data_IF_675887377094
#
_entry.id   IF_675887377094
#
_cell.length_a   1.000
_cell.length_b   1.000
_cell.length_c   1.000
_cell.angle_alpha   90.00
_cell.angle_beta   90.00
_cell.angle_gamma   90.00
#
_symmetry.space_group_name_H-M   'P 1'
#
loop_
_entity.id
_entity.type
_entity.pdbx_description
1 polymer ?
#
# COMPACT_ATOMS: atom_id res chain seq x y z
N UNK A 1 -20.92 23.42 25.70
CA UNK A 1 -20.41 23.09 26.99
C UNK A 1 -21.64 21.93 27.07
N UNK A 2 -20.52 20.85 27.35
CA UNK A 2 -21.06 19.84 28.36
C UNK A 2 -21.14 18.08 27.45
N UNK A 3 -20.51 17.28 27.05
CA UNK A 3 -19.82 16.53 28.00
C UNK A 3 -19.43 15.25 27.52
N UNK A 4 -18.33 14.72 27.26
CA UNK A 4 -18.13 12.98 26.90
C UNK A 4 -16.49 12.77 26.98
N UNK A 5 -15.87 13.66 28.19
CA UNK A 5 -14.49 13.01 28.58
C UNK A 5 -14.91 11.87 28.99
N UNK A 6 -14.36 10.85 28.05
CA UNK A 6 -14.59 9.07 28.57
C UNK A 6 -12.97 8.76 28.74
N UNK A 7 -13.19 8.90 30.27
CA UNK A 7 -11.92 8.19 31.26
C UNK A 7 -11.41 7.02 31.07
N UNK A 8 -10.38 6.81 30.27
CA UNK A 8 -9.06 6.11 30.59
C UNK A 8 -7.95 5.85 31.42
N UNK A 9 -8.47 4.93 32.23
CA UNK A 9 -7.91 4.66 33.84
C UNK A 9 -6.91 3.79 32.95
N UNK A 10 -6.03 4.09 32.89
CA UNK A 10 -4.49 3.32 33.30
C UNK A 10 -3.30 4.32 33.02
N UNK A 11 -3.38 4.78 34.28
CA UNK A 11 -1.99 5.75 34.31
C UNK A 11 -1.03 5.42 34.77
N UNK A 12 -0.11 4.70 33.84
CA UNK A 12 1.70 4.99 33.23
C UNK A 12 1.92 5.79 32.93
N UNK A 13 2.20 7.51 33.60
CA UNK A 13 2.89 8.03 32.91
C UNK A 13 4.37 7.82 32.02
N UNK A 14 3.58 7.69 30.88
CA UNK A 14 4.52 7.92 29.77
C UNK A 14 5.02 9.28 29.59
N UNK A 15 6.02 9.76 30.43
CA UNK A 15 6.36 10.90 29.99
C UNK A 15 6.71 11.09 28.24
N UNK A 16 5.95 11.96 27.69
CA UNK A 16 6.31 11.96 26.14
C UNK A 16 7.29 12.58 26.20
N UNK A 17 8.46 11.78 25.45
CA UNK A 17 9.32 12.21 24.76
C UNK A 17 9.15 14.04 24.27
N UNK A 18 10.43 14.68 24.74
CA UNK A 18 10.57 15.84 23.83
C UNK A 18 10.32 15.96 22.36
N UNK A 19 9.72 16.96 21.91
CA UNK A 19 10.06 17.33 19.97
C UNK A 19 11.03 17.02 20.12
N UNK A 20 11.96 17.27 20.22
CA UNK A 20 13.38 17.30 19.63
C UNK A 20 13.93 15.73 19.04
N UNK A 21 13.52 15.01 20.20
CA UNK A 21 14.05 13.76 19.91
C UNK A 21 13.15 13.12 18.85
N UNK A 22 12.11 13.52 18.75
CA UNK A 22 10.76 12.82 17.80
C UNK A 22 11.28 13.03 16.39
N UNK A 23 11.48 14.51 16.08
CA UNK A 23 11.84 14.91 15.32
C UNK A 23 13.08 14.78 14.59
N UNK A 24 13.56 14.72 13.64
CA UNK A 24 14.75 14.44 12.74
C UNK A 24 15.82 16.23 12.80
N UNK A 25 17.04 16.08 12.58
CA UNK A 25 18.15 17.47 13.38
C UNK A 25 17.35 18.52 12.18
N UNK A 26 17.62 19.60 12.97
CA UNK A 26 17.33 20.96 11.72
C UNK A 26 17.92 20.97 10.76
N UNK A 27 19.05 20.16 10.19
CA UNK A 27 19.19 20.29 8.27
C UNK A 27 18.24 19.33 7.83
N UNK A 28 17.89 18.19 7.97
CA UNK A 28 16.98 17.59 7.81
C UNK A 28 15.57 18.20 7.23
N UNK A 29 14.77 18.27 8.57
CA UNK A 29 13.58 18.93 8.15
C UNK A 29 13.60 20.30 7.62
N UNK A 30 15.11 21.29 7.39
CA UNK A 30 15.11 22.26 6.89
C UNK A 30 15.26 21.56 5.36
N UNK A 31 15.51 21.03 4.95
CA UNK A 31 15.42 20.45 3.14
C UNK A 31 14.39 19.78 3.34
N UNK A 32 13.74 18.62 4.19
CA UNK A 32 12.10 18.59 3.45
C UNK A 32 11.20 19.81 3.77
N UNK A 33 11.34 20.74 4.25
CA UNK A 33 10.39 21.80 4.22
C UNK A 33 10.89 22.77 3.18
N UNK A 34 12.22 22.69 2.49
CA UNK A 34 12.37 23.26 1.53
C UNK A 34 12.02 22.05 -0.01
N UNK A 35 12.24 20.58 0.36
CA UNK A 35 11.31 19.73 -1.06
C UNK A 35 9.82 19.65 -1.21
N UNK A 36 9.22 20.41 0.17
CA UNK A 36 7.74 20.33 -0.03
C UNK A 36 7.50 21.72 0.04
N UNK A 37 8.16 22.96 -0.88
CA UNK A 37 7.91 24.17 -1.21
C UNK A 37 6.93 24.99 0.16
N UNK A 38 7.72 24.65 1.20
CA UNK A 38 6.93 25.09 2.03
C UNK A 38 7.53 26.82 2.39
N UNK A 39 5.98 27.49 2.92
CA UNK A 39 5.99 28.94 2.96
C UNK A 39 6.96 29.19 4.16
N UNK A 40 6.74 28.23 5.56
CA UNK A 40 7.57 28.29 6.86
C UNK A 40 8.65 28.15 6.75
N UNK A 41 9.80 29.11 7.08
CA UNK A 41 11.23 28.31 7.68
C UNK A 41 11.55 27.54 8.92
N UNK A 42 12.17 26.70 9.02
CA UNK A 42 12.29 26.01 10.48
C UNK A 42 11.79 26.71 11.52
N UNK A 43 12.31 28.19 11.99
CA UNK A 43 12.20 29.00 13.11
C UNK A 43 10.72 28.81 13.20
N UNK A 44 10.22 29.15 12.55
CA UNK A 44 8.66 29.56 12.41
C UNK A 44 7.43 28.17 12.29
N UNK A 45 8.22 27.39 11.75
CA UNK A 45 7.25 25.68 12.25
C UNK A 45 7.47 24.98 13.23
N UNK A 46 8.94 25.22 14.10
CA UNK A 46 9.40 24.66 15.72
C UNK A 46 8.40 25.35 16.25
N UNK A 47 7.96 26.63 16.62
CA UNK A 47 6.46 26.94 17.25
C UNK A 47 5.28 26.38 17.02
N UNK A 48 4.73 25.46 15.67
CA UNK A 48 3.72 25.43 15.23
C UNK A 48 3.68 23.72 15.87
N UNK A 49 4.77 23.05 15.40
CA UNK A 49 5.07 21.68 15.95
C UNK A 49 5.05 21.52 17.39
N UNK A 50 6.15 22.60 17.82
CA UNK A 50 5.88 21.86 19.97
C UNK A 50 4.30 22.36 20.61
N UNK A 51 4.06 23.58 20.00
CA UNK A 51 2.80 24.05 20.88
C UNK A 51 1.60 22.43 20.40
N UNK A 52 1.48 22.06 19.14
CA UNK A 52 0.55 21.30 18.90
C UNK A 52 0.63 19.82 19.67
N UNK A 53 1.91 19.66 19.54
CA UNK A 53 2.66 18.24 20.04
C UNK A 53 2.86 18.43 21.88
N UNK A 54 2.66 19.76 22.65
CA UNK A 54 2.61 19.84 24.07
C UNK A 54 1.56 19.79 23.78
N UNK A 55 0.11 19.99 23.35
CA UNK A 55 -1.01 20.07 23.59
C UNK A 55 -1.68 18.68 22.60
N UNK A 56 -1.23 17.95 22.39
CA UNK A 56 -2.42 16.58 21.86
C UNK A 56 -3.31 16.31 23.05
N UNK A 57 -2.66 15.73 24.16
CA UNK A 57 -4.30 15.48 25.54
C UNK A 57 -5.21 16.50 25.15
N UNK A 58 -4.98 17.27 25.04
CA UNK A 58 -5.78 18.70 24.88
C UNK A 58 -6.30 19.81 24.05
N UNK A 59 -6.22 19.68 22.83
CA UNK A 59 -6.57 19.87 21.86
C UNK A 59 -7.15 21.34 21.52
N UNK A 60 -7.70 21.47 22.86
CA UNK A 60 -8.68 22.81 22.64
C UNK A 60 -7.63 23.94 23.69
N UNK A 61 -6.44 23.59 23.91
CA UNK A 61 -5.43 24.52 24.34
C UNK A 61 -4.51 24.67 23.13
N UNK A 62 -4.61 24.45 21.79
CA UNK A 62 -3.85 24.77 21.35
C UNK A 62 -4.24 25.93 20.57
N UNK A 63 -2.71 27.15 20.47
CA UNK A 63 -3.16 28.28 20.17
C UNK A 63 -1.86 28.53 18.96
N UNK A 64 -2.34 28.48 17.56
CA UNK A 64 -1.04 28.39 16.80
C UNK A 64 -0.83 29.94 16.40
N UNK A 65 0.28 30.40 16.14
CA UNK A 65 0.80 31.46 16.07
C UNK A 65 0.03 31.98 14.59
N UNK A 66 -0.34 33.60 15.04
CA UNK A 66 -1.16 34.33 13.89
C UNK A 66 -0.90 33.96 12.43
N UNK A 67 0.43 33.79 11.70
CA UNK A 67 1.21 33.40 10.75
C UNK A 67 0.89 32.41 9.74
N UNK A 68 0.46 31.25 10.65
CA UNK A 68 -0.05 30.05 10.38
C UNK A 68 -1.45 30.05 9.59
N UNK A 69 -1.29 29.42 8.34
CA UNK A 69 -2.07 29.01 7.52
C UNK A 69 -2.59 27.73 7.79
N UNK A 70 -3.82 27.41 7.06
CA UNK A 70 -4.35 25.98 6.87
C UNK A 70 -3.12 25.18 5.89
N UNK A 71 -3.18 25.45 5.22
CA UNK A 71 -2.06 25.06 3.99
C UNK A 71 -0.66 25.09 4.71
N UNK A 72 -0.53 25.49 5.36
CA UNK A 72 0.97 25.47 6.17
C UNK A 72 0.69 24.04 6.82
N UNK A 73 0.07 23.60 7.72
CA UNK A 73 -0.22 22.74 8.52
C UNK A 73 -0.33 21.27 7.60
N UNK A 74 -1.13 21.69 6.18
CA UNK A 74 -1.06 20.58 5.33
C UNK A 74 0.22 20.00 4.15
N UNK A 75 1.17 21.67 4.57
CA UNK A 75 2.58 21.19 3.82
C UNK A 75 3.49 20.23 4.97
N UNK A 76 3.25 20.71 6.35
CA UNK A 76 3.62 20.26 7.55
C UNK A 76 3.39 18.54 7.96
N UNK A 77 2.15 18.22 7.70
CA UNK A 77 1.78 17.27 7.83
C UNK A 77 2.71 15.96 6.58
N UNK A 78 2.55 16.39 5.36
CA UNK A 78 3.42 16.29 4.13
C UNK A 78 4.73 15.53 4.67
N UNK A 79 5.64 16.81 5.08
CA UNK A 79 6.95 16.25 5.84
C UNK A 79 7.07 15.48 7.10
N UNK A 80 6.02 15.23 7.81
CA UNK A 80 5.91 14.68 8.40
C UNK A 80 5.60 12.85 8.14
N UNK A 81 5.15 12.99 7.17
CA UNK A 81 5.14 11.71 6.72
C UNK A 81 6.06 11.63 6.11
N UNK A 82 7.48 11.78 5.12
CA UNK A 82 8.29 11.52 4.68
C UNK A 82 8.87 11.13 6.00
N UNK A 83 9.35 11.87 7.18
CA UNK A 83 10.19 11.78 8.09
C UNK A 83 9.46 10.11 8.70
N UNK A 84 8.79 9.76 8.65
CA UNK A 84 8.07 8.34 8.91
C UNK A 84 8.60 7.58 7.83
N UNK A 85 8.61 8.21 6.54
CA UNK A 85 8.43 6.78 5.25
C UNK A 85 10.69 6.67 5.35
N UNK A 86 11.14 7.49 5.84
CA UNK A 86 12.27 7.54 6.03
C UNK A 86 12.97 6.53 7.72
N UNK A 87 12.37 6.47 8.70
CA UNK A 87 12.76 6.36 9.61
C UNK A 87 12.39 5.11 9.87
N UNK A 88 11.58 3.90 8.81
CA UNK A 88 11.40 2.67 9.01
C UNK A 88 10.89 2.44 10.25
N UNK A 89 10.24 2.84 11.07
CA UNK A 89 9.77 2.97 12.33
C UNK A 89 8.29 3.20 12.45
N UNK A 90 7.70 3.06 13.39
CA UNK A 90 6.31 3.56 13.80
C UNK A 90 6.45 4.12 14.77
N UNK A 91 6.63 5.46 14.94
CA UNK A 91 6.48 6.61 16.06
C UNK A 91 5.15 6.93 16.06
N UNK A 92 4.61 6.34 17.00
CA UNK A 92 3.13 7.01 17.48
C UNK A 92 2.88 8.10 18.13
N UNK A 93 3.68 8.78 18.40
CA UNK A 93 3.92 10.50 18.62
C UNK A 93 3.90 11.20 17.22
N UNK A 94 4.63 10.34 16.26
CA UNK A 94 4.44 11.41 14.85
C UNK A 94 3.40 11.17 14.37
N UNK A 95 2.71 9.92 14.44
CA UNK A 95 1.29 9.89 13.81
C UNK A 95 0.23 10.51 14.62
N UNK A 96 0.30 10.42 15.98
CA UNK A 96 -0.61 11.65 16.79
C UNK A 96 -0.64 13.07 16.34
N UNK A 97 1.03 13.88 16.08
CA UNK A 97 1.20 14.68 15.74
C UNK A 97 0.43 14.90 14.22
N UNK A 98 0.76 14.03 13.48
CA UNK A 98 0.23 14.38 12.37
C UNK A 98 -1.59 14.03 11.87
N UNK A 99 -1.98 13.50 13.29
CA UNK A 99 -3.51 13.79 13.04
C UNK A 99 -4.29 15.29 13.71
N UNK A 100 -3.74 15.41 14.60
CA UNK A 100 -3.51 16.73 15.20
C UNK A 100 -3.46 17.98 14.11
N UNK A 101 -2.53 17.50 13.40
CA UNK A 101 -2.44 18.86 12.14
C UNK A 101 -3.48 18.74 11.29
N UNK A 102 -3.77 17.34 10.68
CA UNK A 102 -5.26 17.45 10.19
C UNK A 102 -6.58 18.15 10.82
N UNK A 103 -6.63 18.02 11.96
CA UNK A 103 -7.79 18.81 13.13
C UNK A 103 -7.65 20.27 12.80
N UNK A 104 -6.56 20.86 12.80
CA UNK A 104 -6.26 22.28 13.31
C UNK A 104 -6.49 22.58 11.27
N UNK A 105 -6.27 21.95 10.68
CA UNK A 105 -6.27 22.36 9.37
C UNK A 105 -7.89 22.69 9.01
N UNK A 106 -8.69 21.48 9.31
CA UNK A 106 -10.39 21.84 9.14
C UNK A 106 -10.48 23.00 10.02
N UNK A 107 -10.52 22.98 10.86
CA UNK A 107 -10.93 23.62 11.87
C UNK A 107 -10.23 25.10 11.48
N UNK A 108 -9.50 25.63 10.67
CA UNK A 108 -9.26 26.62 9.54
C UNK A 108 -9.35 26.49 8.21
N UNK A 109 -10.44 26.07 8.39
CA UNK A 109 -11.16 25.86 6.59
C UNK A 109 -10.76 25.03 5.64
N UNK A 110 -9.80 24.47 5.87
CA UNK A 110 -9.03 23.63 4.73
C UNK A 110 -10.08 22.66 4.32
N UNK A 111 -10.47 22.69 3.23
CA UNK A 111 -11.26 21.94 2.31
C UNK A 111 -10.40 20.36 2.33
N UNK A 112 -8.79 20.03 2.17
CA UNK A 112 -8.37 18.80 1.87
C UNK A 112 -8.67 18.23 3.18
N UNK A 113 -8.09 18.74 4.26
CA UNK A 113 -8.49 18.51 6.02
C UNK A 113 -9.51 17.72 5.91
N UNK A 114 -10.83 19.10 5.86
CA UNK A 114 -12.20 18.64 5.76
C UNK A 114 -12.60 17.32 5.18
N UNK A 115 -12.06 16.94 3.91
CA UNK A 115 -12.43 15.59 3.16
C UNK A 115 -12.06 14.47 4.01
N UNK A 116 -10.57 14.53 4.26
CA UNK A 116 -9.98 13.89 4.80
C UNK A 116 -11.17 12.70 6.14
N UNK A 117 -11.16 14.00 7.33
CA UNK A 117 -11.76 14.22 8.45
C UNK A 117 -13.23 13.34 7.99
N UNK A 118 -13.99 13.97 7.40
CA UNK A 118 -15.43 13.37 6.62
C UNK A 118 -14.87 12.15 6.26
N UNK A 119 -14.03 11.82 5.53
CA UNK A 119 -14.11 10.12 4.74
C UNK A 119 -13.82 9.22 6.07
N UNK A 120 -12.95 9.88 6.88
CA UNK A 120 -12.87 9.18 7.77
C UNK A 120 -13.40 8.93 9.19
N UNK A 121 -14.44 9.77 9.60
CA UNK A 121 -15.66 9.51 10.21
C UNK A 121 -16.58 8.76 9.72
N UNK A 122 -17.30 8.91 8.20
CA UNK A 122 -17.70 7.82 7.66
C UNK A 122 -17.79 6.37 7.47
N UNK A 123 -16.44 6.20 7.33
CA UNK A 123 -15.45 5.11 7.08
C UNK A 123 -15.38 3.94 8.62
N UNK A 124 -15.34 4.74 9.69
CA UNK A 124 -15.31 4.18 11.15
C UNK A 124 -16.41 3.50 11.53
N UNK A 125 -16.44 2.28 12.14
CA UNK A 125 -17.38 1.84 12.63
C UNK A 125 -17.63 2.80 14.32
N UNK A 126 -16.90 3.33 15.18
CA UNK A 126 -16.89 3.50 16.38
C UNK A 126 -18.16 5.23 16.30
N UNK A 127 -17.55 6.05 14.79
CA UNK A 127 -18.95 6.97 14.58
C UNK A 127 -20.06 7.11 14.87
N UNK A 128 -19.63 8.27 16.00
CA UNK A 128 -21.79 8.43 16.24
C UNK A 128 -22.88 9.49 15.40
N UNK A 129 -24.12 8.40 15.22
CA UNK A 129 -24.96 8.81 14.19
C UNK A 129 -24.81 10.57 13.97
N UNK A 130 -24.89 11.36 15.01
CA UNK A 130 -24.70 12.72 14.83
C UNK A 130 -23.29 13.41 14.15
N UNK A 131 -22.66 12.55 14.57
CA UNK A 131 -20.86 13.11 13.37
C UNK A 131 -20.96 12.39 12.46
N UNK A 132 -21.55 11.41 12.09
CA UNK A 132 -21.49 10.59 10.42
C UNK A 132 -22.81 11.42 9.59
N UNK A 133 -24.04 11.75 10.11
CA UNK A 133 -24.83 12.86 9.54
C UNK A 133 -23.85 14.59 9.54
N UNK A 134 -23.57 14.59 9.93
CA UNK A 134 -22.55 15.69 9.70
C UNK A 134 -21.46 15.67 8.75
N UNK A 135 -20.41 14.54 9.03
CA UNK A 135 -19.84 14.24 7.71
C UNK A 135 -20.07 13.95 6.60
N UNK A 136 -21.39 13.35 6.37
CA UNK A 136 -21.88 13.64 5.29
C UNK A 136 -22.50 14.38 4.61
N UNK A 137 -22.76 15.63 5.25
CA UNK A 137 -22.71 17.15 4.99
C UNK A 137 -21.93 17.72 4.29
N UNK A 138 -20.89 17.78 5.37
CA UNK A 138 -19.98 18.03 4.40
C UNK A 138 -19.13 17.65 3.25
N UNK A 139 -19.42 15.84 3.25
CA UNK A 139 -18.99 15.52 1.78
C UNK A 139 -19.63 16.15 0.69
N UNK A 140 -21.15 16.00 1.11
CA UNK A 140 -21.92 17.05 0.09
C UNK A 140 -21.72 18.61 -0.71
N UNK A 141 -20.91 19.52 0.43
CA UNK A 141 -20.80 20.81 0.14
C UNK A 141 -19.63 20.90 -0.32
N UNK A 142 -18.87 19.82 -0.34
CA UNK A 142 -17.10 19.40 -1.22
C UNK A 142 -17.53 19.65 -2.47
N UNK A 143 -18.67 18.15 -2.84
CA UNK A 143 -18.93 17.92 -4.02
C UNK A 143 -19.64 19.01 -5.26
N UNK A 144 -20.39 19.48 -4.21
CA UNK A 144 -21.20 20.93 -4.95
C UNK A 144 -19.84 21.66 -5.44
N UNK A 145 -19.08 22.04 -4.25
CA UNK A 145 -18.11 22.79 -4.50
C UNK A 145 -16.87 22.55 -6.05
N UNK A 146 -17.06 20.76 -6.18
CA UNK A 146 -16.17 20.02 -7.20
C UNK A 146 -15.00 20.24 -6.61
N UNK A 147 -14.66 20.10 -5.18
CA UNK A 147 -13.34 19.83 -4.58
C UNK A 147 -12.51 18.43 -5.39
N UNK A 148 -11.43 18.33 -5.62
CA UNK A 148 -11.11 16.81 -6.19
C UNK A 148 -11.02 16.28 -5.19
N UNK A 149 -10.50 16.17 -4.04
CA UNK A 149 -9.89 15.26 -3.40
C UNK A 149 -11.48 14.15 -2.74
N UNK A 150 -12.40 15.07 -2.63
CA UNK A 150 -13.75 14.15 -2.25
C UNK A 150 -13.87 13.36 -3.35
N UNK A 151 -13.57 13.29 -4.47
CA UNK A 151 -13.69 12.10 -5.38
C UNK A 151 -12.69 11.01 -5.44
N UNK A 152 -11.52 11.23 -5.03
CA UNK A 152 -10.62 10.41 -4.67
C UNK A 152 -11.26 9.60 -4.00
N UNK A 153 -11.29 10.19 -2.71
CA UNK A 153 -11.81 9.72 -1.13
C UNK A 153 -13.04 8.90 -1.15
N UNK A 154 -13.96 9.35 -1.99
CA UNK A 154 -15.30 8.38 -2.34
C UNK A 154 -15.14 7.55 -3.44
N UNK A 155 -14.16 7.30 -4.21
CA UNK A 155 -13.61 6.39 -4.72
C UNK A 155 -12.76 5.46 -4.28
N UNK A 156 -11.72 5.85 -3.57
CA UNK A 156 -11.29 4.85 -2.54
C UNK A 156 -12.37 3.82 -1.45
N UNK A 157 -13.38 4.53 -0.63
CA UNK A 157 -14.09 4.19 -0.19
C UNK A 157 -15.22 3.32 -0.66
N UNK A 158 -15.52 3.58 -1.48
CA UNK A 158 -16.39 2.93 -2.70
C UNK A 158 -16.00 1.58 -2.69
N UNK A 159 -14.37 1.65 -3.43
CA UNK A 159 -13.43 0.47 -3.52
C UNK A 159 -13.25 -0.25 -2.25
N UNK A 160 -13.32 0.18 -1.34
CA UNK A 160 -12.88 -0.73 0.55
C UNK A 160 -14.58 -1.68 0.90
N UNK A 161 -15.30 -0.89 0.22
CA UNK A 161 -16.71 -1.38 0.13
C UNK A 161 -17.45 -2.25 -0.84
N UNK A 162 -16.53 -2.90 -1.67
CA UNK A 162 -16.61 -4.19 -2.69
C UNK A 162 -17.42 -2.89 -3.90
N UNK A 163 -17.61 -1.49 -3.62
CA UNK A 163 -18.58 -1.05 -4.77
C UNK A 163 -17.55 -0.81 -6.03
N UNK A 164 -16.98 -1.51 -6.65
CA UNK A 164 -15.59 -1.45 -7.24
C UNK A 164 -15.94 0.10 -9.07
N UNK A 165 -17.80 -0.47 -9.54
CA UNK A 165 -18.18 0.36 -10.76
C UNK A 165 -18.20 1.93 -9.91
N UNK A 166 -18.74 1.75 -8.92
CA UNK A 166 -18.79 3.03 -8.52
C UNK A 166 -17.73 4.06 -7.97
N UNK A 167 -16.35 3.46 -7.67
CA UNK A 167 -15.42 3.56 -7.38
C UNK A 167 -14.72 4.23 -8.39
N UNK A 168 -15.00 3.48 -9.89
CA UNK A 168 -14.32 4.34 -11.19
C UNK A 168 -15.04 5.33 -11.51
N UNK A 169 -16.41 5.69 -11.34
CA UNK A 169 -17.07 6.51 -11.45
C UNK A 169 -16.68 7.72 -10.59
N UNK A 170 -16.14 7.77 -9.64
CA UNK A 170 -16.10 8.76 -9.00
C UNK A 170 -14.58 9.01 -8.54
N UNK A 171 -13.45 8.03 -8.86
CA UNK A 171 -12.19 8.11 -9.81
C UNK A 171 -12.08 9.20 -10.93
N UNK A 172 -12.82 8.57 -12.01
CA UNK A 172 -13.10 9.77 -13.34
C UNK A 172 -13.85 10.86 -13.01
N UNK A 173 -14.39 11.54 -12.07
CA UNK A 173 -14.75 12.58 -12.06
C UNK A 173 -13.41 13.49 -11.09
N UNK A 174 -12.68 12.79 -10.34
CA UNK A 174 -11.47 13.37 -9.80
C UNK A 174 -10.63 13.54 -11.07
N UNK A 175 -10.50 12.49 -12.26
CA UNK A 175 -9.47 13.19 -12.87
C UNK A 175 -9.89 14.26 -14.09
N UNK A 176 -11.35 14.21 -14.02
CA UNK A 176 -12.06 15.50 -15.33
C UNK A 176 -11.71 17.06 -14.34
N UNK A 177 -11.40 17.00 -12.98
CA UNK A 177 -11.05 18.13 -12.66
C UNK A 177 -9.05 18.65 -12.52
N UNK A 178 -8.44 17.35 -12.43
CA UNK A 178 -7.39 17.15 -12.07
C UNK A 178 -6.63 16.06 -12.81
N UNK A 179 -6.09 15.52 -13.75
CA UNK A 179 -5.44 14.99 -14.44
C UNK A 179 -3.92 14.76 -14.50
N UNK A 180 -3.08 15.49 -14.23
CA UNK A 180 -1.70 15.84 -14.30
C UNK A 180 -0.77 15.91 -13.18
N UNK A 181 -1.04 15.71 -11.61
CA UNK A 181 -0.40 15.76 -10.35
C UNK A 181 -0.58 14.37 -9.96
N UNK A 182 1.21 14.22 -8.56
CA UNK A 182 0.74 13.55 -8.09
C UNK A 182 -0.11 12.52 -7.71
N UNK A 183 -1.56 13.60 -6.86
CA UNK A 183 -2.51 12.81 -6.56
C UNK A 183 -3.32 11.80 -7.56
N UNK A 184 -3.58 12.51 -9.33
CA UNK A 184 -3.99 11.91 -10.29
C UNK A 184 -3.10 10.75 -10.68
N UNK A 185 -1.96 10.45 -10.23
CA UNK A 185 -0.98 9.23 -10.13
C UNK A 185 -1.70 8.41 -9.86
N UNK A 186 -1.74 8.40 -8.49
CA UNK A 186 -2.61 7.52 -7.61
C UNK A 186 -4.08 6.78 -7.91
N UNK A 187 -4.80 8.12 -8.61
CA UNK A 187 -6.29 7.49 -9.35
C UNK A 187 -5.66 6.76 -10.25
N UNK A 188 -5.11 7.28 -11.28
CA UNK A 188 -4.44 6.17 -12.47
C UNK A 188 -3.93 4.83 -11.92
N UNK A 189 -3.12 4.87 -10.99
CA UNK A 189 -3.04 3.61 -10.57
C UNK A 189 -4.48 2.43 -10.10
N UNK A 190 -5.22 3.35 -9.48
CA UNK A 190 -6.74 2.57 -8.56
C UNK A 190 -7.66 2.53 -9.51
N UNK A 191 -7.65 3.31 -10.81
CA UNK A 191 -8.45 2.97 -12.45
C UNK A 191 -7.43 1.84 -13.19
N UNK A 192 -6.23 1.60 -12.93
CA UNK A 192 -5.85 0.95 -13.99
C UNK A 192 -6.01 -0.43 -13.10
N UNK A 193 -5.89 -0.80 -11.98
CA UNK A 193 -6.37 -1.59 -11.20
C UNK A 193 -7.51 -2.62 -11.55
N UNK A 194 -8.43 -1.32 -11.74
CA UNK A 194 -9.91 -1.79 -11.84
C UNK A 194 -10.06 -1.93 -13.19
N UNK A 195 -9.31 -1.77 -14.36
CA UNK A 195 -9.83 -1.95 -15.56
C UNK A 195 -9.10 -3.40 -15.21
N UNK A 196 -7.93 -3.74 -15.00
CA UNK A 196 -7.28 -4.77 -14.74
C UNK A 196 -7.78 -6.11 -14.08
N UNK A 197 -8.59 -5.97 -13.19
CA UNK A 197 -9.19 -6.96 -12.16
C UNK A 197 -10.90 -6.82 -12.49
N UNK A 198 -11.37 -5.74 -12.53
CA UNK A 198 -12.85 -5.65 -11.88
C UNK A 198 -13.88 -4.92 -12.89
N UNK A 199 -13.44 -4.03 -13.92
CA UNK A 199 -14.17 -4.41 -15.69
C UNK A 199 -14.89 -5.70 -15.91
N UNK A 200 -16.40 -5.32 -16.15
CA UNK A 200 -16.94 -5.83 -16.51
C UNK A 200 -17.82 -5.64 -17.67
N UNK A 201 -17.90 -6.77 -18.79
CA UNK A 201 -18.02 -7.87 -18.61
C UNK A 201 -16.59 -9.26 -18.26
N UNK A 202 -15.65 -7.94 -19.25
CA UNK A 202 -14.04 -8.42 -18.67
C UNK A 202 -13.01 -7.78 -18.09
N UNK A 203 -12.11 -8.13 -18.27
CA UNK A 203 -10.93 -7.11 -17.65
C UNK A 203 -10.64 -6.09 -19.43
N UNK A 204 -10.31 -4.64 -19.20
CA UNK A 204 -10.25 -4.20 -20.00
C UNK A 204 -8.60 -4.22 -19.86
N UNK A 205 -7.41 -4.76 -20.36
CA UNK A 205 -6.50 -4.77 -20.35
C UNK A 205 -5.53 -3.61 -21.17
N UNK A 206 -6.17 -3.15 -22.36
CA UNK A 206 -5.61 -2.18 -23.22
C UNK A 206 -5.88 -0.55 -22.20
N UNK A 207 -7.11 -0.29 -21.64
CA UNK A 207 -6.82 0.82 -20.58
C UNK A 207 -6.53 0.74 -19.75
N UNK A 208 -6.45 -0.61 -19.01
CA UNK A 208 -5.54 -1.09 -17.37
C UNK A 208 -3.61 -0.36 -17.68
N UNK A 209 -3.41 -1.07 -19.09
CA UNK A 209 -1.90 -0.53 -19.36
C UNK A 209 -2.08 0.93 -19.66
N UNK A 210 -2.51 1.72 -20.47
CA UNK A 210 -3.00 3.03 -20.70
C UNK A 210 -2.77 4.12 -19.32
N UNK A 211 -3.58 3.85 -18.21
CA UNK A 211 -4.20 4.16 -16.87
C UNK A 211 -2.52 3.89 -15.83
N UNK A 212 -2.01 2.75 -15.74
CA UNK A 212 -0.72 2.78 -15.45
C UNK A 212 0.48 3.42 -15.91
N UNK A 213 0.42 3.72 -17.32
CA UNK A 213 1.36 4.48 -17.76
C UNK A 213 1.60 6.01 -17.74
N UNK A 214 0.46 6.68 -17.37
CA UNK A 214 -0.16 7.73 -16.69
C UNK A 214 0.04 7.93 -15.66
N UNK A 215 0.12 7.03 -14.47
CA UNK A 215 0.51 6.67 -13.15
C UNK A 215 1.55 6.90 -13.06
N UNK A 216 2.06 6.00 -13.87
CA UNK A 216 4.52 6.27 -14.10
C UNK A 216 4.73 7.66 -14.48
N UNK A 217 4.25 8.09 -15.29
CA UNK A 217 4.00 9.61 -15.84
C UNK A 217 4.26 10.69 -15.07
N UNK A 218 3.29 10.65 -14.10
CA UNK A 218 3.01 12.04 -12.97
C UNK A 218 3.18 11.39 -11.49
N UNK A 219 3.26 10.78 -11.45
CA UNK A 219 3.85 10.05 -9.81
C UNK A 219 5.03 9.76 -9.92
N UNK A 220 5.41 10.26 -7.92
CA UNK A 220 6.91 9.75 -7.47
C UNK A 220 6.82 8.05 -7.54
N UNK A 221 7.90 7.52 -6.91
CA UNK A 221 7.95 6.25 -6.80
C UNK A 221 7.81 5.60 -5.59
N UNK A 222 6.59 5.56 -4.85
CA UNK A 222 5.63 5.33 -4.05
C UNK A 222 5.07 4.47 -4.36
N UNK A 223 4.37 3.60 -3.00
CA UNK A 223 3.87 2.59 -2.89
C UNK A 223 2.88 2.15 -3.91
N UNK A 224 1.92 3.17 -4.18
CA UNK A 224 1.11 3.20 -5.44
C UNK A 224 1.97 3.23 -6.91
N UNK A 225 2.69 3.91 -6.59
CA UNK A 225 3.71 4.01 -8.20
C UNK A 225 4.56 2.56 -8.41
N UNK A 226 4.84 1.76 -7.10
CA UNK A 226 5.81 0.61 -7.35
C UNK A 226 4.29 -0.70 -7.45
N UNK A 227 3.25 -0.60 -7.22
CA UNK A 227 2.39 -1.42 -8.08
C UNK A 227 1.99 -0.75 -9.71
N UNK A 228 2.18 0.09 -9.72
CA UNK A 228 2.06 0.15 -11.08
C UNK A 228 2.73 -0.40 -12.39
N UNK A 229 3.76 -0.14 -11.65
CA UNK A 229 4.89 -0.34 -12.24
C UNK A 229 4.93 -2.31 -12.16
N UNK A 230 4.75 -2.64 -11.20
CA UNK A 230 4.46 -4.26 -11.25
C UNK A 230 3.16 -4.92 -12.47
N UNK A 231 1.96 -4.11 -12.07
CA UNK A 231 1.04 -4.25 -12.80
C UNK A 231 1.45 -4.60 -14.40
N UNK A 232 2.15 -3.49 -14.83
CA UNK A 232 2.43 -3.32 -16.28
C UNK A 232 3.50 -4.33 -16.63
N UNK A 233 4.42 -4.36 -15.44
CA UNK A 233 5.20 -5.92 -15.78
C UNK A 233 4.56 -6.94 -16.32
N UNK A 234 3.59 -7.67 -15.41
CA UNK A 234 2.64 -8.37 -15.89
C UNK A 234 1.72 -8.46 -17.21
N UNK A 235 1.20 -7.26 -17.52
CA UNK A 235 0.41 -6.46 -18.84
C UNK A 235 1.42 -6.80 -20.17
N UNK A 236 2.98 -6.44 -19.90
CA UNK A 236 3.93 -6.60 -20.88
C UNK A 236 4.76 -7.85 -21.13
N UNK A 237 4.40 -8.70 -20.20
CA UNK A 237 4.93 -9.92 -19.93
C UNK A 237 4.83 -11.45 -21.12
N UNK A 238 4.29 -11.57 -22.00
CA UNK A 238 3.88 -11.93 -23.31
C UNK A 238 4.23 -11.37 -24.49
N UNK A 239 4.02 -9.70 -24.98
CA UNK A 239 3.98 -8.50 -25.65
C UNK A 239 5.30 -8.22 -25.37
N UNK A 240 6.22 -8.02 -24.71
CA UNK A 240 7.19 -7.05 -24.72
C UNK A 240 8.09 -7.77 -23.40
N UNK A 241 8.46 -8.72 -23.44
CA UNK A 241 9.01 -9.36 -22.69
C UNK A 241 10.08 -8.60 -21.47
N UNK A 242 11.19 -7.76 -22.45
CA UNK A 242 12.25 -6.97 -21.67
C UNK A 242 11.69 -5.68 -21.02
N UNK A 243 10.39 -5.11 -21.52
CA UNK A 243 9.74 -4.05 -20.75
C UNK A 243 9.13 -4.66 -19.46
N UNK A 244 8.41 -5.35 -19.56
CA UNK A 244 8.11 -6.55 -18.38
C UNK A 244 9.31 -6.87 -17.41
N UNK A 245 10.33 -7.22 -17.69
CA UNK A 245 11.65 -7.43 -16.61
C UNK A 245 11.70 -6.05 -16.14
N UNK A 246 11.96 -5.16 -17.28
CA UNK A 246 12.21 -3.68 -16.52
C UNK A 246 11.52 -2.75 -15.35
N UNK A 247 10.21 -3.13 -15.53
CA UNK A 247 9.37 -2.55 -14.32
C UNK A 247 9.29 -3.62 -13.56
N UNK A 248 9.17 -5.05 -13.94
CA UNK A 248 9.57 -5.74 -12.58
C UNK A 248 10.41 -5.85 -11.83
N UNK A 249 11.72 -5.24 -12.42
CA UNK A 249 12.72 -5.17 -11.74
C UNK A 249 13.05 -3.69 -10.63
N UNK A 250 11.85 -2.68 -11.04
CA UNK A 250 12.20 -1.81 -10.42
C UNK A 250 10.79 -2.03 -9.27
N UNK A 251 9.65 -2.72 -9.38
CA UNK A 251 9.24 -3.03 -8.43
C UNK A 251 9.98 -4.00 -6.93
N UNK A 252 10.51 -4.69 -7.61
CA UNK A 252 11.01 -6.12 -6.94
C UNK A 252 12.21 -5.19 -6.16
N UNK A 253 13.36 -4.16 -7.01
CA UNK A 253 14.12 -3.53 -6.20
C UNK A 253 13.75 -2.63 -4.73
N UNK A 254 12.01 -2.27 -4.64
CA UNK A 254 11.78 -1.72 -3.76
C UNK A 254 11.02 -2.42 -3.01
N UNK A 255 11.21 -3.87 -3.37
CA UNK A 255 10.94 -4.51 -2.47
C UNK A 255 9.41 -5.07 -1.78
N UNK A 256 8.54 -4.75 -3.00
CA UNK A 256 7.36 -5.68 -3.30
C UNK A 256 7.47 -7.12 -3.79
N UNK A 257 7.31 -7.84 -3.09
CA UNK A 257 7.70 -9.39 -2.60
C UNK A 257 6.98 -10.27 -4.11
N UNK A 258 5.80 -9.78 -4.27
CA UNK A 258 4.90 -10.46 -5.51
C UNK A 258 5.65 -10.39 -7.31
N UNK A 259 6.76 -9.33 -6.93
CA UNK A 259 7.69 -9.04 -8.36
C UNK A 259 9.06 -9.93 -8.30
N UNK A 260 8.85 -11.12 -7.39
CA UNK A 260 10.28 -12.12 -7.16
C UNK A 260 10.00 -13.44 -8.18
N UNK A 261 8.38 -13.61 -8.06
CA UNK A 261 8.33 -14.79 -8.29
C UNK A 261 7.50 -14.74 -9.80
N UNK A 262 7.18 -13.73 -10.63
CA UNK A 262 7.22 -12.99 -11.75
C UNK A 262 8.48 -12.86 -12.40
N UNK A 263 9.42 -12.39 -12.02
CA UNK A 263 10.90 -12.10 -12.37
C UNK A 263 11.06 -13.54 -12.73
N UNK A 264 11.33 -14.45 -11.78
CA UNK A 264 12.12 -16.02 -11.51
C UNK A 264 11.34 -16.70 -12.84
N UNK A 265 10.36 -16.14 -12.96
CA UNK A 265 9.46 -17.05 -13.78
C UNK A 265 10.29 -16.95 -15.37
N UNK A 266 9.71 -15.10 -15.61
CA UNK A 266 10.38 -14.45 -16.68
C UNK A 266 11.93 -15.08 -16.92
N UNK A 267 12.64 -15.19 -16.70
CA UNK A 267 13.95 -15.11 -16.52
C UNK A 267 14.03 -17.11 -16.71
N UNK A 268 13.78 -17.86 -16.22
CA UNK A 268 13.70 -19.29 -16.05
C UNK A 268 12.67 -19.34 -17.79
N UNK A 269 11.56 -18.69 -18.24
CA UNK A 269 10.61 -19.35 -19.35
C UNK A 269 10.87 -18.88 -20.07
N UNK A 270 11.05 -17.51 -20.37
CA UNK A 270 11.39 -16.12 -21.62
C UNK A 270 12.30 -15.91 -21.86
N UNK A 271 13.75 -15.66 -20.78
CA UNK A 271 14.98 -15.49 -20.93
C UNK A 271 15.89 -16.57 -20.90
N UNK A 272 15.62 -17.52 -20.64
CA UNK A 272 16.25 -19.20 -20.21
C UNK A 272 17.19 -18.84 -19.84
N UNK A 273 17.47 -17.70 -18.52
CA UNK A 273 18.19 -17.76 -17.59
C UNK A 273 17.89 -18.69 -16.32
N UNK A 274 18.16 -20.07 -15.79
CA UNK A 274 17.57 -20.43 -14.71
C UNK A 274 18.81 -20.14 -13.34
N UNK A 275 20.19 -19.38 -14.09
CA UNK A 275 20.46 -19.02 -12.42
C UNK A 275 19.96 -17.66 -12.01
N UNK A 276 20.09 -17.18 -12.90
CA UNK A 276 19.05 -15.52 -12.61
C UNK A 276 17.78 -15.96 -11.44
N UNK A 277 16.89 -17.01 -12.46
CA UNK A 277 16.09 -17.55 -11.84
C UNK A 277 15.83 -17.91 -10.60
N UNK A 278 16.76 -18.41 -10.25
CA UNK A 278 17.14 -19.10 -8.62
C UNK A 278 16.99 -17.99 -7.64
N UNK A 279 18.22 -16.77 -8.19
CA UNK A 279 17.93 -15.60 -7.44
C UNK A 279 16.95 -15.05 -6.63
N UNK A 280 16.27 -15.02 -7.98
CA UNK A 280 14.95 -14.44 -7.99
C UNK A 280 13.78 -14.92 -7.05
N UNK A 281 14.11 -16.36 -7.53
CA UNK A 281 13.19 -17.57 -6.37
C UNK A 281 13.48 -17.27 -4.49
N UNK A 282 14.95 -17.62 -4.51
CA UNK A 282 15.62 -17.34 -3.49
C UNK A 282 14.94 -15.98 -3.01
N UNK A 283 15.01 -14.93 -2.94
CA UNK A 283 14.18 -13.56 -2.87
C UNK A 283 12.86 -14.21 -2.06
N UNK A 284 12.42 -14.52 -2.91
CA UNK A 284 10.74 -14.82 -2.32
C UNK A 284 10.44 -15.79 -1.09
N UNK A 285 11.35 -16.61 -1.35
CA UNK A 285 11.56 -17.74 -0.47
C UNK A 285 11.84 -17.30 1.07
N UNK A 286 12.95 -16.75 1.07
CA UNK A 286 13.88 -15.79 2.50
C UNK A 286 12.90 -14.64 2.88
N UNK A 287 12.41 -14.07 2.03
CA UNK A 287 11.57 -13.11 2.42
C UNK A 287 10.12 -13.40 3.09
N UNK A 288 9.34 -14.47 2.02
CA UNK A 288 7.71 -14.45 2.67
C UNK A 288 7.35 -16.20 2.40
N UNK A 289 8.55 -17.39 2.30
CA UNK A 289 8.12 -18.43 2.03
C UNK A 289 7.19 -18.78 1.19
N UNK A 290 7.65 -18.10 -0.02
CA UNK A 290 6.47 -17.63 -1.20
C UNK A 290 6.88 -19.15 -1.84
N UNK A 291 5.54 -20.02 -1.81
CA UNK A 291 5.17 -21.43 -3.05
C UNK A 291 5.53 -20.83 -4.15
N UNK A 292 5.25 -19.90 -4.54
CA UNK A 292 5.68 -19.95 -6.17
C UNK A 292 6.98 -19.88 -6.02
N UNK A 293 7.48 -19.22 -5.67
CA UNK A 293 9.43 -19.30 -5.57
C UNK A 293 9.50 -20.73 -5.54
N UNK A 294 8.97 -21.29 -4.53
CA UNK A 294 9.73 -22.67 -4.23
C UNK A 294 9.55 -23.25 -5.08
N UNK A 295 8.34 -23.42 -5.79
CA UNK A 295 8.18 -24.41 -7.37
C UNK A 295 9.09 -23.79 -8.26
N UNK A 296 9.10 -23.22 -8.51
CA UNK A 296 10.17 -21.61 -9.48
C UNK A 296 11.90 -22.51 -9.27
N UNK A 297 12.07 -22.80 -8.10
CA UNK A 297 13.49 -22.80 -7.57
C UNK A 297 13.69 -24.48 -7.65
N UNK A 298 12.58 -25.04 -7.66
CA UNK A 298 12.73 -26.86 -8.33
C UNK A 298 13.19 -26.92 -9.77
N UNK A 299 11.93 -26.21 -10.20
CA UNK A 299 11.76 -25.97 -11.80
C UNK A 299 13.31 -25.58 -12.47
N UNK A 300 14.13 -24.75 -11.95
CA UNK A 300 14.94 -24.07 -12.19
C UNK A 300 16.23 -24.99 -11.62
N UNK A 301 16.63 -25.91 -10.77
CA UNK A 301 17.63 -26.67 -10.34
C UNK A 301 17.34 -28.20 -11.14
N UNK A 302 16.45 -28.57 -11.59
CA UNK A 302 16.37 -29.60 -12.59
C UNK A 302 16.62 -28.97 -13.99
N UNK A 303 16.42 -27.91 -14.29
CA UNK A 303 16.72 -27.19 -15.95
C UNK A 303 18.39 -26.97 -15.60
N UNK A 304 19.10 -26.81 -14.20
CA UNK A 304 20.48 -26.58 -14.11
C UNK A 304 20.90 -28.16 -13.82
N UNK A 305 20.67 -29.42 -13.42
CA UNK A 305 20.70 -30.56 -13.11
C UNK A 305 21.41 -30.67 -12.08
N UNK A 306 20.88 -29.72 -11.07
CA UNK A 306 21.37 -29.98 -9.55
C UNK A 306 20.36 -30.74 -8.68
N UNK A 307 20.66 -31.64 -9.05
CA UNK A 307 18.98 -32.76 -8.79
C UNK A 307 19.34 -33.45 -7.11
N UNK A 308 20.39 -32.54 -6.50
CA UNK A 308 20.84 -32.79 -4.95
C UNK A 308 19.44 -31.31 -4.56
N UNK A 309 19.72 -30.36 -5.07
CA UNK A 309 19.17 -29.26 -4.66
C UNK A 309 17.60 -29.64 -4.87
N UNK A 310 17.12 -30.22 -6.04
CA UNK A 310 15.93 -30.38 -6.17
C UNK A 310 15.03 -31.18 -5.33
N UNK A 311 16.07 -32.19 -5.07
CA UNK A 311 15.19 -33.01 -4.23
C UNK A 311 14.74 -32.35 -2.94
N UNK A 312 15.54 -31.85 -2.16
CA UNK A 312 15.74 -30.83 -1.04
C UNK A 312 14.65 -30.11 -1.33
N UNK A 313 14.43 -29.28 -1.88
CA UNK A 313 13.09 -28.52 -2.20
C UNK A 313 11.44 -29.22 -2.51
N UNK A 314 11.82 -30.52 -2.97
CA UNK A 314 11.21 -31.70 -3.11
C UNK A 314 10.62 -31.93 -2.00
N UNK A 315 11.33 -32.32 -1.18
CA UNK A 315 11.00 -33.15 0.21
C UNK A 315 10.37 -31.81 1.07
N UNK A 316 10.36 -30.64 0.88
CA UNK A 316 9.89 -29.59 1.37
C UNK A 316 8.62 -29.27 0.67
N UNK A 317 8.09 -28.93 -0.40
CA UNK A 317 7.09 -29.08 -1.19
C UNK A 317 6.34 -30.09 -0.76
N UNK A 318 6.89 -31.74 -0.60
CA UNK A 318 5.96 -32.51 0.40
C UNK A 318 5.54 -32.38 1.54
N UNK A 319 6.28 -32.30 2.17
CA UNK A 319 5.87 -31.68 3.54
C UNK A 319 4.60 -30.49 3.65
N UNK A 320 4.76 -30.06 3.18
CA UNK A 320 3.82 -28.31 2.78
C UNK A 320 3.01 -29.12 2.43
N UNK A 321 2.33 -30.09 1.52
CA UNK A 321 1.45 -30.51 0.93
C UNK A 321 0.77 -31.33 1.58
N UNK A 322 1.25 -32.30 2.07
CA UNK A 322 1.09 -33.21 3.37
C UNK A 322 0.53 -32.18 4.23
N UNK A 323 0.62 -31.23 4.87
CA UNK A 323 0.07 -30.07 5.79
C UNK A 323 -1.63 -29.71 5.24
N UNK A 324 -1.32 -29.32 3.73
CA UNK A 324 -2.56 -28.84 3.49
C UNK A 324 -3.58 -30.04 3.05
N UNK A 325 -3.05 -31.25 2.57
CA UNK A 325 -4.17 -32.40 2.91
C UNK A 325 -4.50 -32.57 3.91
N UNK A 326 -4.06 -32.38 5.02
CA UNK A 326 -4.95 -32.60 6.09
C UNK A 326 -5.93 -31.41 6.59
N UNK A 327 -5.81 -30.38 6.24
CA UNK A 327 -6.48 -29.14 6.38
C UNK A 327 -7.63 -29.18 4.95
N UNK A 328 -7.09 -29.84 4.02
CA UNK A 328 -8.32 -29.91 3.00
C UNK A 328 -9.00 -30.97 3.14
N UNK A 329 -8.82 -31.80 3.76
CA UNK A 329 -9.92 -33.42 4.29
C UNK A 329 -10.88 -32.83 5.10
N UNK A 330 -10.51 -31.39 6.00
CA UNK A 330 -11.32 -30.65 7.20
C UNK A 330 -12.24 -29.64 5.93
N UNK A 331 -11.80 -29.57 5.27
CA UNK A 331 -12.35 -28.74 4.11
C UNK A 331 -12.12 -27.08 5.03
N UNK A 332 -10.95 -26.68 5.32
CA UNK A 332 -10.02 -25.78 5.92
C UNK A 332 -10.80 -25.03 6.96
N UNK A 333 -11.90 -25.64 7.50
CA UNK A 333 -12.88 -25.32 8.58
C UNK A 333 -12.50 -24.58 9.76
N UNK A 334 -10.49 -25.27 10.14
CA UNK A 334 -9.98 -25.09 11.11
C UNK A 334 -9.33 -23.53 10.94
N UNK A 335 -8.96 -23.46 9.68
CA UNK A 335 -8.58 -22.16 9.03
C UNK A 335 -8.98 -20.94 9.45
N UNK A 336 -8.60 -19.67 10.01
CA UNK A 336 -9.20 -18.41 10.20
C UNK A 336 -9.46 -17.84 8.84
N UNK A 337 -10.60 -17.40 8.49
CA UNK A 337 -11.56 -17.04 7.22
C UNK A 337 -10.07 -16.46 6.56
N UNK A 338 -9.35 -15.15 7.13
CA UNK A 338 -8.89 -14.32 6.87
C UNK A 338 -7.37 -15.10 5.65
N UNK A 339 -7.82 -16.52 5.86
CA UNK A 339 -6.25 -16.87 5.64
C UNK A 339 -7.09 -18.18 4.53
N UNK A 340 -7.74 -18.46 4.85
CA UNK A 340 -8.71 -19.85 4.26
C UNK A 340 -8.22 -19.62 2.52
N UNK A 341 -8.67 -18.59 1.45
CA UNK A 341 -8.66 -18.42 0.50
C UNK A 341 -6.97 -18.32 0.25
N UNK A 342 -6.04 -17.94 0.84
CA UNK A 342 -4.49 -18.30 0.40
C UNK A 342 -3.95 -19.55 0.46
N UNK A 343 -5.03 -20.76 1.84
CA UNK A 343 -4.56 -22.09 2.11
C UNK A 343 -4.77 -22.63 1.00
N UNK A 344 -6.29 -22.39 -0.07
CA UNK A 344 -6.91 -23.02 -0.92
C UNK A 344 -5.99 -22.63 -2.25
N UNK A 345 -5.79 -21.25 -2.45
CA UNK A 345 -4.92 -21.20 -3.58
C UNK A 345 -3.42 -21.98 -3.44
N UNK A 346 -2.78 -22.15 -2.73
CA UNK A 346 -1.49 -22.96 -2.37
C UNK A 346 -1.87 -24.43 -2.30
N UNK A 347 -2.87 -24.69 -1.57
CA UNK A 347 -3.43 -26.49 -1.87
C UNK A 347 -3.38 -26.41 -3.53
N UNK A 348 -4.10 -25.95 -4.60
CA UNK A 348 -4.43 -25.88 -5.63
C UNK A 348 -3.06 -26.15 -6.52
N UNK A 349 -2.43 -25.21 -5.94
CA UNK A 349 -0.81 -24.98 -6.69
C UNK A 349 -0.05 -26.19 -6.52
N UNK A 350 -0.08 -26.73 -5.25
CA UNK A 350 1.00 -27.81 -5.29
C UNK A 350 0.07 -29.19 -5.41
N UNK A 351 -1.03 -29.09 -5.84
CA UNK A 351 -1.86 -30.50 -6.45
C UNK A 351 -1.39 -30.05 -7.66
N UNK A 352 -1.43 -28.91 -8.71
CA UNK A 352 -1.13 -28.77 -9.63
C UNK A 352 0.42 -28.97 -10.23
N UNK A 353 1.26 -28.95 -9.39
CA UNK A 353 2.34 -29.28 -9.21
C UNK A 353 2.95 -30.76 -9.56
N UNK A 354 2.11 -31.45 -8.23
CA UNK A 354 2.63 -33.05 -7.69
C UNK A 354 2.33 -33.05 -9.04
N UNK A 355 0.94 -33.17 -9.69
CA UNK A 355 0.26 -33.60 -11.32
C UNK A 355 0.95 -33.35 -12.18
N UNK A 356 1.79 -32.27 -12.66
CA UNK A 356 2.53 -31.99 -13.85
C UNK A 356 3.78 -32.15 -13.59
N UNK A 357 4.55 -32.20 -12.54
CA UNK A 357 5.53 -33.16 -12.40
C UNK A 357 5.99 -34.23 -12.58
N UNK A 358 5.02 -35.21 -12.69
CA UNK A 358 4.96 -36.84 -11.71
C UNK A 358 6.24 -37.67 -12.49
N UNK A 359 6.57 -36.86 -13.64
CA UNK A 359 7.65 -38.12 -14.39
C UNK A 359 9.16 -37.21 -13.79
N UNK A 360 9.61 -35.78 -13.73
CA UNK A 360 10.62 -35.62 -13.28
C UNK A 360 10.75 -35.92 -11.77
N UNK A 361 9.45 -36.23 -10.62
CA UNK A 361 9.52 -36.69 -9.41
C UNK A 361 9.83 -37.88 -9.51
N UNK A 362 9.12 -38.77 -10.33
CA UNK A 362 10.04 -40.06 -10.64
C UNK A 362 11.32 -40.80 -10.53
N UNK A 363 11.79 -40.02 -11.46
CA UNK A 363 13.04 -39.69 -12.05
C UNK A 363 14.21 -39.55 -10.82
N UNK A 364 13.68 -38.46 -9.89
CA UNK A 364 14.43 -38.16 -8.78
C UNK A 364 14.28 -39.50 -7.96
N UNK A 365 13.27 -39.83 -7.76
CA UNK A 365 12.77 -40.73 -6.53
C UNK A 365 13.89 -42.16 -7.04
N UNK A 366 14.69 -42.75 -7.67
CA UNK A 366 15.25 -43.31 -8.27
C UNK A 366 16.94 -43.02 -8.46
N UNK A 367 16.96 -41.94 -8.20
CA UNK A 367 18.16 -40.99 -8.12
C UNK A 367 18.59 -41.25 -6.29
#
# INVERSE_FOLDING_TARGET
MSSASLARGFLRSYSRPPIQSVLPKQKTLSRLLFDHDSRLAYKKVMPIFTNIYENLETPTNIRLPHYTKHDDLMTLRAVLRDIRALSNAVNKNLVDLENELIEQAAELGNNDAIAMLAFEAIGSSETSPEDYAYANKLIKELQDAKHPLVFKLAGDLAFAKNYHEQAAQYWNQFLELEDDSLVASHVYTSLGLFYFNFAKPEPNLAKARECLEKAIKFGELDTSIIKAHYYLGQLYSMTDPKRSRYHLEISASKGLQESFASLGFLELNVFDNPSKAIEWFKLGVEGNNDITCLIGQFDSHVKTENLQKAKSILANLADLKKKLDALARQQFRNVPEAFKGHAETNYALLVTFFDSRKGIIHKLSQL
#
